data_IF_292925551927
#
_entry.id   IF_292925551927
#
_cell.length_a   1.000
_cell.length_b   1.000
_cell.length_c   1.000
_cell.angle_alpha   90.00
_cell.angle_beta   90.00
_cell.angle_gamma   90.00
#
_symmetry.space_group_name_H-M   'P 1'
#
loop_
_entity.id
_entity.type
_entity.pdbx_description
1 polymer ?
#
# COMPACT_ATOMS: atom_id res chain seq x y z
N UNK A 1 -17.70 25.69 -31.37
CA UNK A 1 -16.48 25.00 -31.52
C UNK A 1 -17.13 24.03 -29.66
N UNK A 2 -17.46 22.36 -30.55
CA UNK A 2 -18.17 21.53 -29.72
C UNK A 2 -16.86 20.94 -28.73
N UNK A 3 -16.98 21.41 -27.41
CA UNK A 3 -16.13 20.75 -26.68
C UNK A 3 -16.94 19.26 -26.34
N UNK A 4 -16.05 18.37 -27.40
CA UNK A 4 -16.65 17.10 -27.03
C UNK A 4 -15.90 16.72 -25.48
N UNK A 5 -16.97 16.73 -24.56
CA UNK A 5 -16.57 15.91 -23.41
C UNK A 5 -16.35 14.27 -23.70
N UNK A 6 -15.03 14.35 -23.68
CA UNK A 6 -14.28 12.68 -24.01
C UNK A 6 -15.00 11.81 -22.48
N UNK A 7 -16.04 11.90 -23.09
CA UNK A 7 -16.57 10.92 -22.16
C UNK A 7 -15.98 9.40 -21.06
N UNK A 8 -15.55 10.02 -19.93
CA UNK A 8 -14.77 8.99 -19.06
C UNK A 8 -15.27 8.08 -19.89
N UNK A 9 -14.59 6.78 -19.70
CA UNK A 9 -15.42 5.04 -19.98
C UNK A 9 -14.65 4.27 -19.45
N UNK A 10 -14.79 3.71 -18.31
CA UNK A 10 -14.03 2.52 -17.69
C UNK A 10 -13.87 1.71 -18.90
N UNK A 11 -12.75 1.16 -18.78
CA UNK A 11 -12.15 0.09 -19.21
C UNK A 11 -11.43 -0.94 -19.31
N UNK A 12 -11.17 -2.20 -19.53
CA UNK A 12 -10.18 -2.97 -18.68
C UNK A 12 -9.10 -2.73 -18.66
N UNK A 13 -8.49 -1.74 -19.51
CA UNK A 13 -7.39 -0.94 -18.49
C UNK A 13 -7.25 -0.42 -17.38
N UNK A 14 -8.95 -0.21 -16.65
CA UNK A 14 -8.70 0.40 -15.64
C UNK A 14 -9.20 -0.81 -14.37
N UNK A 15 -9.89 -2.00 -15.00
CA UNK A 15 -10.41 -2.97 -14.23
C UNK A 15 -9.23 -4.13 -14.21
N UNK A 16 -8.29 -4.05 -15.21
CA UNK A 16 -7.00 -5.55 -14.77
C UNK A 16 -5.67 -5.08 -13.50
N UNK A 17 -5.61 -3.98 -13.56
CA UNK A 17 -5.05 -3.09 -12.60
C UNK A 17 -5.50 -3.15 -11.30
N UNK A 18 -6.97 -3.02 -10.93
CA UNK A 18 -7.40 -2.67 -9.90
C UNK A 18 -7.47 -4.49 -9.79
N UNK A 19 -7.57 -5.26 -10.22
CA UNK A 19 -8.05 -6.35 -9.40
C UNK A 19 -6.46 -7.32 -8.98
N UNK A 20 -5.39 -6.34 -9.91
CA UNK A 20 -4.08 -7.22 -9.39
C UNK A 20 -3.74 -6.36 -8.33
N UNK A 21 -3.90 -4.88 -8.11
CA UNK A 21 -3.69 -4.30 -7.17
C UNK A 21 -4.88 -5.01 -5.88
N UNK A 22 -6.06 -5.82 -6.09
CA UNK A 22 -6.69 -6.03 -4.72
C UNK A 22 -6.00 -7.59 -4.46
N UNK A 23 -6.13 -8.51 -5.36
CA UNK A 23 -5.26 -9.98 -4.80
C UNK A 23 -3.60 -9.36 -4.50
N UNK A 24 -3.14 -8.72 -4.29
CA UNK A 24 -1.73 -8.41 -3.62
C UNK A 24 -2.04 -7.89 -2.24
N UNK A 25 -3.17 -6.69 -2.10
CA UNK A 25 -3.85 -6.65 -1.15
C UNK A 25 -4.52 -7.67 -0.17
N UNK A 26 -5.16 -8.61 -1.10
CA UNK A 26 -5.30 -9.75 -0.27
C UNK A 26 -4.71 -10.66 -0.02
N UNK A 27 -3.58 -11.11 -0.89
CA UNK A 27 -2.37 -11.95 -0.11
C UNK A 27 -1.54 -11.34 1.16
N UNK A 28 -1.31 -9.95 0.88
CA UNK A 28 -0.45 -9.83 2.40
C UNK A 28 -0.77 -9.22 3.49
N UNK A 29 -2.34 -9.07 3.24
CA UNK A 29 -3.46 -8.53 4.57
C UNK A 29 -3.62 -10.09 5.15
N UNK A 30 -3.32 -11.24 4.64
CA UNK A 30 -3.44 -12.52 4.88
C UNK A 30 -2.47 -12.61 5.71
N UNK A 31 -1.27 -12.58 5.24
CA UNK A 31 0.21 -12.66 5.51
C UNK A 31 -0.07 -11.47 7.25
N UNK A 32 -0.73 -10.44 7.10
CA UNK A 32 0.02 -9.88 8.02
C UNK A 32 -0.79 -10.53 9.37
N UNK A 33 -2.59 -10.49 9.09
CA UNK A 33 -2.95 -11.30 10.14
C UNK A 33 -2.48 -12.47 10.38
N UNK A 34 -1.88 -13.39 9.47
CA UNK A 34 -0.98 -14.67 10.49
C UNK A 34 -0.46 -14.46 11.07
N UNK A 35 0.33 -13.74 11.18
CA UNK A 35 1.83 -13.14 11.97
C UNK A 35 1.47 -12.68 13.35
N UNK A 36 -0.05 -11.53 13.18
CA UNK A 36 -0.05 -10.99 14.46
C UNK A 36 -0.67 -11.93 15.45
N UNK A 37 -1.23 -13.35 14.68
CA UNK A 37 -1.91 -14.16 16.19
C UNK A 37 -2.78 -13.84 16.89
N UNK A 38 -3.61 -13.61 16.59
CA UNK A 38 -4.83 -13.29 17.46
C UNK A 38 -5.39 -14.47 17.70
N UNK A 39 -4.63 -14.65 19.58
CA UNK A 39 -4.80 -15.61 19.97
C UNK A 39 -6.22 -16.51 20.22
N UNK A 40 -7.34 -15.82 19.53
CA UNK A 40 -8.69 -16.76 20.16
C UNK A 40 -9.46 -16.74 18.48
N UNK A 41 -8.47 -16.70 17.02
CA UNK A 41 -8.97 -17.47 15.99
C UNK A 41 -8.38 -18.62 15.85
N UNK A 42 -9.48 -19.68 15.99
CA UNK A 42 -9.06 -20.87 16.22
C UNK A 42 -8.21 -21.70 15.21
N UNK A 43 -6.46 -21.75 15.47
CA UNK A 43 -5.68 -22.43 14.26
C UNK A 43 -6.01 -21.41 13.27
N UNK A 44 -5.87 -20.33 13.17
CA UNK A 44 -6.02 -19.68 11.85
C UNK A 44 -4.50 -19.54 11.79
N UNK A 45 -3.94 -19.90 10.22
CA UNK A 45 -3.64 -19.67 9.03
C UNK A 45 -2.60 -20.11 8.49
N UNK A 46 -1.65 -20.72 9.71
CA UNK A 46 -0.29 -21.31 8.67
C UNK A 46 1.02 -21.93 9.77
N UNK A 47 0.35 -23.81 10.07
CA UNK A 47 1.49 -24.56 9.93
C UNK A 47 2.14 -23.89 8.47
N UNK A 48 2.93 -24.31 8.42
CA UNK A 48 4.18 -24.48 7.01
C UNK A 48 3.81 -25.61 6.94
N UNK A 49 3.23 -26.70 6.99
CA UNK A 49 2.95 -27.94 7.26
C UNK A 49 1.49 -28.78 7.16
N UNK A 50 0.50 -27.42 7.14
CA UNK A 50 -0.96 -28.43 7.10
C UNK A 50 -0.92 -28.00 4.92
N UNK A 51 -1.29 -29.21 4.45
CA UNK A 51 -1.05 -29.14 2.84
C UNK A 51 -2.62 -28.54 2.44
N UNK A 52 -2.96 -27.99 3.01
CA UNK A 52 -4.38 -26.52 2.26
C UNK A 52 -3.98 -25.26 3.14
N UNK A 53 -4.70 -24.14 1.97
CA UNK A 53 -4.61 -22.86 2.72
C UNK A 53 -6.34 -23.21 3.26
N UNK A 54 -6.37 -22.09 4.51
CA UNK A 54 -7.58 -22.34 4.90
C UNK A 54 -8.50 -21.47 4.17
N UNK A 55 -10.35 -22.10 4.08
CA UNK A 55 -11.01 -21.58 3.58
C UNK A 55 -11.29 -19.93 3.75
N UNK A 56 -10.80 -19.23 4.98
CA UNK A 56 -10.60 -17.99 4.94
C UNK A 56 -9.83 -17.30 4.14
N UNK A 57 -8.42 -17.85 4.17
CA UNK A 57 -7.35 -17.12 3.02
C UNK A 57 -7.56 -16.87 2.15
N UNK A 58 -8.72 -17.91 1.67
CA UNK A 58 -8.99 -17.53 0.35
C UNK A 58 -9.73 -17.13 0.09
N UNK A 59 -10.87 -16.76 1.40
CA UNK A 59 -11.69 -15.54 0.95
C UNK A 59 -11.08 -14.04 1.04
N UNK A 60 -10.40 -14.16 1.15
CA UNK A 60 -9.74 -12.43 0.82
C UNK A 60 -9.01 -12.41 -0.28
N UNK A 61 -8.38 -13.39 -0.65
CA UNK A 61 -7.74 -13.11 -2.50
C UNK A 61 -9.61 -13.04 -3.23
N UNK A 62 -10.42 -13.59 -2.96
CA UNK A 62 -11.66 -13.28 -3.83
C UNK A 62 -12.69 -12.24 -3.41
N UNK A 63 -12.52 -11.73 -2.50
CA UNK A 63 -13.05 -10.41 -2.12
C UNK A 63 -12.94 -9.40 -1.88
N UNK A 64 -11.06 -9.08 -1.57
CA UNK A 64 -10.49 -7.89 -2.19
C UNK A 64 -10.15 -7.69 -3.42
N UNK A 65 -10.23 -8.01 -4.08
CA UNK A 65 -10.11 -7.93 -5.69
C UNK A 65 -11.61 -7.21 -5.95
N UNK A 66 -12.47 -7.80 -5.65
CA UNK A 66 -14.02 -7.39 -6.12
C UNK A 66 -14.42 -6.04 -5.26
N UNK A 67 -14.01 -6.16 -4.08
CA UNK A 67 -14.13 -4.76 -3.14
C UNK A 67 -13.06 -3.57 -3.92
N UNK A 68 -12.10 -4.07 -4.43
CA UNK A 68 -11.39 -2.96 -4.97
C UNK A 68 -12.11 -2.56 -6.45
N UNK A 69 -12.01 -3.40 -7.11
CA UNK A 69 -12.74 -3.27 -8.13
C UNK A 69 -14.53 -2.34 -8.47
N UNK A 70 -14.99 -2.63 -7.56
CA UNK A 70 -16.78 -2.16 -7.10
C UNK A 70 -16.25 -0.56 -6.19
N UNK A 71 -14.98 -0.28 -5.67
CA UNK A 71 -15.03 0.79 -5.24
C UNK A 71 -14.02 2.28 -6.56
N UNK A 72 -13.54 1.14 -7.27
CA UNK A 72 -13.09 2.35 -8.59
C UNK A 72 -14.24 2.16 -9.31
N UNK A 73 -15.14 1.64 -9.36
CA UNK A 73 -16.37 1.54 -10.72
C UNK A 73 -17.27 2.65 -9.77
N UNK A 74 -17.55 2.89 -8.19
CA UNK A 74 -17.88 3.84 -7.39
C UNK A 74 -17.19 5.28 -7.98
N UNK A 75 -16.10 5.15 -7.71
CA UNK A 75 -14.97 6.20 -8.16
C UNK A 75 -15.39 6.95 -9.47
N UNK A 76 -15.30 6.12 -10.51
CA UNK A 76 -15.94 6.09 -11.41
C UNK A 76 -17.19 6.88 -11.81
N UNK A 77 -18.50 6.23 -11.67
CA UNK A 77 -19.64 7.03 -11.48
C UNK A 77 -19.60 8.26 -10.80
N UNK A 78 -18.72 8.37 -9.62
CA UNK A 78 -18.86 10.02 -8.98
C UNK A 78 -17.83 10.78 -9.60
N UNK A 79 -16.61 9.93 -10.45
CA UNK A 79 -15.75 11.14 -11.44
C UNK A 79 -16.60 11.38 -12.44
N UNK A 80 -17.68 11.04 -12.99
CA UNK A 80 -18.16 11.68 -14.07
C UNK A 80 -18.92 13.41 -13.80
N UNK A 81 -18.85 13.93 -12.74
CA UNK A 81 -18.71 14.87 -12.28
C UNK A 81 -18.08 15.63 -11.74
N UNK A 82 -16.68 14.94 -11.68
CA UNK A 82 -15.57 15.57 -10.86
C UNK A 82 -14.38 14.81 -10.96
N UNK A 83 -13.66 14.72 -11.97
CA UNK A 83 -12.65 14.13 -13.12
C UNK A 83 -11.36 13.85 -11.79
N UNK A 84 -10.91 14.86 -10.84
CA UNK A 84 -10.48 14.55 -9.79
C UNK A 84 -10.67 13.17 -8.59
N UNK A 85 -11.96 13.23 -8.70
CA UNK A 85 -12.37 11.76 -7.47
C UNK A 85 -11.95 10.43 -8.17
N UNK A 86 -11.89 10.62 -9.70
CA UNK A 86 -11.75 9.28 -10.24
C UNK A 86 -9.89 9.06 -10.33
N UNK A 87 -9.30 9.77 -10.25
CA UNK A 87 -7.84 9.97 -10.19
C UNK A 87 -7.16 9.56 -8.49
N UNK A 88 -7.98 10.22 -7.44
CA UNK A 88 -8.51 9.95 -6.37
C UNK A 88 -8.60 8.22 -6.12
N UNK A 89 -9.25 7.75 -6.31
CA UNK A 89 -9.74 6.27 -6.67
C UNK A 89 -8.63 5.55 -7.38
N UNK A 90 -8.11 5.78 -8.21
CA UNK A 90 -6.96 5.15 -8.55
C UNK A 90 -5.69 5.07 -7.90
N UNK A 91 -5.29 6.57 -7.29
CA UNK A 91 -4.47 6.46 -6.45
C UNK A 91 -4.23 6.23 -4.87
N UNK A 92 -5.81 6.13 -4.54
CA UNK A 92 -6.46 5.75 -3.07
C UNK A 92 -6.10 3.74 -3.40
N UNK A 93 -6.23 3.30 -4.79
CA UNK A 93 -6.18 1.85 -5.15
C UNK A 93 -5.18 1.22 -5.12
N UNK A 94 -3.96 2.15 -5.74
CA UNK A 94 -2.52 1.58 -5.13
C UNK A 94 -2.12 2.27 -4.46
N UNK A 95 -1.97 3.09 -3.33
CA UNK A 95 -1.74 3.02 -1.66
C UNK A 95 -2.63 2.40 -0.98
N UNK A 96 -3.35 1.59 -0.83
CA UNK A 96 -3.63 0.47 0.05
C UNK A 96 -2.98 -0.77 -0.35
N UNK A 97 -2.53 -0.96 -1.86
CA UNK A 97 -2.06 -2.13 -1.97
C UNK A 97 -0.71 -1.80 -1.55
N UNK A 98 0.12 -0.47 -1.71
CA UNK A 98 1.77 -0.07 -1.14
C UNK A 98 1.49 -0.74 -0.02
N UNK A 99 0.46 0.26 1.32
CA UNK A 99 0.19 -0.01 2.75
C UNK A 99 0.53 -1.70 3.13
N UNK A 100 -0.35 -2.51 2.43
CA UNK A 100 -0.21 -3.80 2.65
C UNK A 100 0.92 -4.60 1.70
N UNK A 101 1.55 -4.32 1.24
CA UNK A 101 3.11 -4.56 0.89
C UNK A 101 4.25 -4.45 1.18
N UNK A 102 4.45 -2.77 2.15
CA UNK A 102 4.53 -2.99 3.06
C UNK A 102 4.47 -3.73 4.28
N UNK A 103 3.17 -3.92 4.99
CA UNK A 103 3.23 -4.52 6.30
C UNK A 103 2.94 -5.56 6.34
N UNK A 104 3.25 -6.32 4.92
CA UNK A 104 3.38 -8.00 4.21
C UNK A 104 4.63 -8.09 4.36
N UNK A 105 5.75 -6.96 3.39
CA UNK A 105 6.80 -7.69 3.69
C UNK A 105 7.54 -7.70 4.53
N UNK A 106 7.20 -6.64 5.32
CA UNK A 106 7.90 -6.71 6.71
C UNK A 106 7.46 -7.96 7.71
N UNK A 107 6.10 -8.76 7.42
CA UNK A 107 5.57 -9.98 8.56
C UNK A 107 6.39 -10.56 7.43
N UNK A 108 6.21 -11.23 6.04
CA UNK A 108 6.81 -12.38 5.80
C UNK A 108 8.42 -12.09 6.40
N UNK A 109 9.57 -11.42 6.57
CA UNK A 109 10.79 -11.30 7.08
C UNK A 109 10.73 -11.56 8.32
N UNK A 110 9.61 -11.42 9.35
CA UNK A 110 9.46 -11.46 10.59
C UNK A 110 9.21 -12.86 10.42
N UNK A 111 8.25 -13.44 9.56
CA UNK A 111 7.89 -15.07 10.05
C UNK A 111 9.29 -15.71 9.20
N UNK A 112 10.14 -15.34 8.37
CA UNK A 112 11.04 -16.37 7.80
C UNK A 112 12.13 -16.17 8.93
N UNK A 113 12.47 -15.37 9.54
CA UNK A 113 13.53 -14.80 10.57
C UNK A 113 13.21 -15.18 12.02
N UNK A 114 12.19 -15.21 12.32
CA UNK A 114 11.89 -15.67 13.70
C UNK A 114 12.19 -14.17 14.86
N UNK A 115 12.44 -13.05 14.23
CA UNK A 115 13.74 -11.69 14.81
C UNK A 115 12.45 -10.61 14.14
N UNK A 116 13.05 -9.35 14.53
CA UNK A 116 12.56 -8.15 13.73
C UNK A 116 11.32 -7.26 14.56
N UNK A 117 11.37 -7.75 15.97
CA UNK A 117 9.42 -7.35 16.20
C UNK A 117 10.22 -6.44 16.81
N UNK A 118 11.38 -5.76 16.79
CA UNK A 118 11.98 -4.38 17.88
C UNK A 118 13.39 -4.30 17.15
N UNK A 119 13.62 -3.32 17.75
CA UNK A 119 14.98 -2.76 17.69
C UNK A 119 15.76 -2.45 16.24
N UNK A 120 17.01 -2.70 16.12
CA UNK A 120 17.60 -2.60 14.48
C UNK A 120 17.00 -3.16 13.59
N UNK A 121 16.44 -4.49 14.01
CA UNK A 121 16.56 -5.56 12.83
C UNK A 121 14.99 -4.59 12.38
N UNK A 122 14.08 -4.74 13.63
CA UNK A 122 12.83 -3.81 13.21
C UNK A 122 13.13 -2.78 12.09
N UNK A 123 13.94 -1.80 12.42
CA UNK A 123 13.94 -0.77 11.06
C UNK A 123 14.19 -1.31 9.85
N UNK A 124 15.19 -2.51 9.85
CA UNK A 124 16.12 -3.00 8.56
C UNK A 124 14.64 -3.58 7.98
N UNK A 125 13.78 -4.21 8.49
CA UNK A 125 12.48 -5.49 7.98
C UNK A 125 11.47 -4.15 7.24
N UNK A 126 11.79 -3.20 8.36
CA UNK A 126 10.58 -1.82 7.59
C UNK A 126 11.35 -1.22 6.74
N UNK A 127 11.85 -1.07 6.74
CA UNK A 127 13.04 -0.43 5.19
C UNK A 127 12.80 -1.16 3.90
N UNK A 128 13.11 -2.34 4.54
CA UNK A 128 12.59 -3.34 3.04
C UNK A 128 11.18 -3.63 2.30
N UNK A 129 10.33 -3.47 3.57
CA UNK A 129 8.89 -3.60 3.17
C UNK A 129 8.53 -1.98 2.55
N UNK A 130 8.85 -1.10 2.89
CA UNK A 130 8.89 0.37 2.35
C UNK A 130 9.34 0.49 1.00
N UNK A 131 10.45 0.33 0.96
CA UNK A 131 11.23 0.52 -0.45
C UNK A 131 10.35 -0.34 -1.72
N UNK A 132 9.76 -2.19 -1.36
CA UNK A 132 9.38 -2.93 -1.85
C UNK A 132 7.70 -1.68 -2.21
N UNK A 133 6.70 -1.51 -1.52
CA UNK A 133 6.04 -0.74 -2.00
C UNK A 133 6.32 1.22 -2.46
N UNK A 134 7.24 1.10 -2.52
CA UNK A 134 7.69 2.45 -3.08
C UNK A 134 8.19 1.51 -4.98
N UNK A 135 8.43 0.98 -4.72
CA UNK A 135 8.80 0.02 -6.06
C UNK A 135 7.54 -0.36 -7.14
N UNK A 136 6.34 -0.84 -6.05
CA UNK A 136 5.07 -1.11 -6.86
C UNK A 136 4.45 0.06 -6.78
N UNK A 137 4.57 1.04 -5.88
CA UNK A 137 4.02 2.44 -6.35
C UNK A 137 4.37 3.48 -7.97
N UNK A 138 5.95 3.33 -7.95
CA UNK A 138 6.56 3.77 -9.00
C UNK A 138 5.74 3.19 -10.21
N UNK A 139 5.61 1.56 -10.28
CA UNK A 139 5.19 1.36 -11.62
C UNK A 139 3.66 1.22 -11.59
N UNK A 140 2.47 1.03 -10.90
CA UNK A 140 1.40 1.66 -10.96
C UNK A 140 1.14 3.00 -11.36
N UNK A 141 1.89 3.94 -10.89
CA UNK A 141 1.62 5.34 -11.16
C UNK A 141 2.32 5.84 -12.27
N UNK A 142 2.95 4.97 -12.64
CA UNK A 142 3.95 5.91 -14.10
C UNK A 142 3.14 5.14 -14.96
N UNK A 143 2.51 3.68 -14.95
CA UNK A 143 2.02 3.34 -16.48
C UNK A 143 0.75 3.33 -16.59
N UNK A 144 0.01 3.67 -14.97
CA UNK A 144 -1.26 2.98 -15.30
C UNK A 144 -2.14 4.35 -14.84
N UNK A 145 -1.92 5.16 -13.68
CA UNK A 145 -2.05 6.20 -12.98
C UNK A 145 -1.96 7.73 -13.77
N UNK A 146 -0.92 7.73 -14.20
CA UNK A 146 -0.89 9.03 -14.81
C UNK A 146 -0.08 8.79 -16.14
N UNK A 147 0.03 7.84 -16.48
CA UNK A 147 0.10 7.68 -17.88
C UNK A 147 1.06 8.32 -19.20
N UNK A 148 1.86 8.78 -18.29
CA UNK A 148 3.00 10.28 -18.20
C UNK A 148 3.64 9.41 -19.83
N UNK A 149 2.89 10.22 -21.04
CA UNK A 149 4.13 9.86 -22.26
C UNK A 149 5.24 10.95 -22.04
N UNK A 150 6.41 9.87 -22.52
CA UNK A 150 8.16 10.45 -22.51
C UNK A 150 8.31 11.56 -22.76
N UNK A 151 7.69 12.84 -23.23
CA UNK A 151 8.01 14.21 -23.50
C UNK A 151 7.84 15.21 -22.40
N UNK A 152 8.38 15.10 -21.55
CA UNK A 152 8.83 16.82 -20.92
C UNK A 152 9.86 16.71 -19.74
N UNK A 153 11.14 17.04 -19.52
CA UNK A 153 11.61 16.94 -17.93
C UNK A 153 11.91 16.09 -17.69
N UNK A 154 12.33 15.10 -18.33
CA UNK A 154 13.10 13.82 -17.46
C UNK A 154 14.10 13.98 -16.36
N UNK A 155 14.96 15.47 -16.08
CA UNK A 155 16.16 15.19 -15.12
C UNK A 155 15.45 16.31 -13.92
N UNK A 156 14.80 16.97 -13.81
CA UNK A 156 14.30 17.73 -12.82
C UNK A 156 13.04 17.27 -12.47
N UNK A 157 11.97 16.38 -12.80
CA UNK A 157 11.29 15.79 -12.07
C UNK A 157 12.01 14.36 -11.50
N UNK A 158 12.91 13.84 -12.03
CA UNK A 158 13.57 12.23 -11.34
C UNK A 158 14.12 12.93 -9.92
N UNK A 159 14.57 14.39 -9.71
CA UNK A 159 15.55 14.69 -8.59
C UNK A 159 14.48 15.10 -8.12
N UNK A 160 13.12 15.75 -8.04
CA UNK A 160 12.06 15.81 -7.32
C UNK A 160 11.44 14.62 -6.88
N UNK A 161 11.28 13.37 -7.66
CA UNK A 161 11.07 12.22 -7.26
C UNK A 161 11.72 11.64 -5.96
N UNK A 162 13.27 11.84 -6.20
CA UNK A 162 13.95 11.34 -5.52
C UNK A 162 13.67 11.91 -3.90
N UNK A 163 14.09 13.10 -3.58
CA UNK A 163 13.85 13.87 -3.07
C UNK A 163 12.37 13.33 -1.76
N UNK A 164 11.53 13.55 -2.62
CA UNK A 164 10.13 13.26 -2.19
C UNK A 164 9.82 11.83 -1.73
N UNK A 165 11.12 10.51 -2.24
CA UNK A 165 10.92 9.27 -2.09
C UNK A 165 11.82 9.29 -0.77
N UNK A 166 12.59 10.13 -0.44
CA UNK A 166 13.76 9.90 0.64
C UNK A 166 12.84 10.83 1.63
N UNK A 167 12.40 11.64 1.53
CA UNK A 167 11.77 12.42 3.01
C UNK A 167 10.61 11.29 3.52
N UNK A 168 9.94 10.69 2.07
CA UNK A 168 8.52 9.31 2.49
C UNK A 168 9.30 8.47 3.45
N UNK A 169 10.85 7.36 3.11
CA UNK A 169 11.11 7.05 3.46
C UNK A 169 11.94 7.23 5.04
N UNK A 170 12.14 8.45 5.55
CA UNK A 170 12.47 8.92 6.71
C UNK A 170 11.21 9.47 7.57
N UNK A 171 9.95 9.34 6.49
CA UNK A 171 8.58 9.35 7.69
C UNK A 171 8.20 8.74 7.79
N UNK A 172 8.15 7.52 7.14
CA UNK A 172 7.44 6.04 7.08
C UNK A 172 8.32 5.20 8.69
N UNK A 173 9.70 5.47 8.10
CA UNK A 173 10.42 4.47 9.03
C UNK A 173 10.54 4.79 10.56
N UNK A 174 10.73 6.51 10.24
CA UNK A 174 10.94 7.10 11.39
C UNK A 174 9.98 6.83 11.91
N UNK A 175 8.61 7.41 11.81
CA UNK A 175 7.19 7.28 12.72
C UNK A 175 7.37 5.56 13.28
N UNK A 176 7.54 4.25 12.53
CA UNK A 176 7.04 3.23 13.05
C UNK A 176 8.14 3.39 14.13
N UNK A 177 9.82 3.59 13.60
CA UNK A 177 10.33 3.27 14.95
C UNK A 177 10.25 4.08 16.20
N UNK A 178 9.65 5.32 16.48
CA UNK A 178 9.10 5.77 17.01
C UNK A 178 8.21 5.39 18.20
N UNK A 179 7.24 4.88 17.21
CA UNK A 179 6.23 4.09 17.96
C UNK A 179 6.01 2.45 18.49
N UNK A 180 7.27 1.74 17.10
CA UNK A 180 7.47 0.79 18.39
C UNK A 180 8.57 1.01 19.24
N UNK A 181 9.27 1.96 19.48
CA UNK A 181 10.34 2.54 20.74
C UNK A 181 9.49 2.15 22.43
N UNK A 182 8.31 3.51 21.93
CA UNK A 182 7.67 2.86 23.19
C UNK A 182 6.43 1.74 23.26
N UNK A 183 6.79 0.88 23.07
CA UNK A 183 5.98 -0.64 23.18
C UNK A 183 5.57 -0.20 24.72
N UNK A 184 3.85 -0.54 24.76
CA UNK A 184 3.75 -0.86 26.27
C UNK A 184 3.63 -2.41 26.67
N UNK A 185 4.39 -2.66 27.91
CA UNK A 185 4.83 -4.25 28.23
C UNK A 185 3.24 -4.85 28.58
N UNK A 186 2.16 -4.14 28.39
CA UNK A 186 0.83 -4.68 28.39
C UNK A 186 0.67 -5.13 27.22
N UNK A 187 0.88 -5.10 26.20
CA UNK A 187 0.84 -5.44 25.03
C UNK A 187 1.03 -6.05 23.71
N UNK A 188 0.94 -7.13 23.13
CA UNK A 188 1.70 -8.08 22.93
C UNK A 188 2.40 -7.42 21.78
N UNK A 189 4.09 -7.86 21.47
CA UNK A 189 4.95 -7.21 20.93
C UNK A 189 4.63 -6.89 19.10
N UNK A 190 4.12 -8.54 18.85
CA UNK A 190 3.86 -8.76 17.34
C UNK A 190 2.33 -7.74 17.04
N UNK A 191 1.29 -7.36 17.73
CA UNK A 191 0.74 -6.59 17.76
C UNK A 191 1.44 -5.29 17.48
N UNK A 192 1.82 -4.91 18.48
CA UNK A 192 2.92 -3.23 18.75
C UNK A 192 3.39 -3.28 17.06
N UNK A 193 4.14 -3.96 16.82
CA UNK A 193 5.28 -3.96 16.10
C UNK A 193 4.71 -3.78 14.44
N UNK A 194 3.49 -4.50 14.40
CA UNK A 194 2.47 -4.13 13.09
C UNK A 194 1.90 -2.72 13.34
N UNK A 195 0.94 -1.94 14.23
CA UNK A 195 0.69 -0.93 14.39
C UNK A 195 1.70 -0.07 14.26
N UNK A 196 2.86 0.11 14.38
CA UNK A 196 4.06 1.24 14.11
C UNK A 196 4.35 0.77 12.90
N UNK A 197 4.38 -0.35 12.24
CA UNK A 197 3.88 -0.20 11.09
C UNK A 197 3.32 0.31 9.89
N UNK A 198 2.13 -0.26 10.09
CA UNK A 198 0.88 0.61 9.83
C UNK A 198 0.84 2.49 10.29
N UNK A 199 1.67 2.31 11.32
CA UNK A 199 1.31 4.27 11.30
C UNK A 199 2.45 4.70 10.45
N UNK A 200 3.43 4.34 10.41
CA UNK A 200 4.48 4.67 9.51
C UNK A 200 4.29 4.62 7.98
N UNK A 201 3.12 3.53 7.40
CA UNK A 201 2.58 3.71 6.05
C UNK A 201 2.14 4.92 6.26
N UNK A 202 1.08 4.74 7.15
CA UNK A 202 -0.51 6.05 7.44
C UNK A 202 0.27 7.71 7.09
N UNK A 203 1.51 7.48 7.39
CA UNK A 203 1.97 9.27 7.81
C UNK A 203 2.86 9.45 6.36
N UNK A 204 3.64 8.20 5.95
CA UNK A 204 4.32 8.49 4.64
C UNK A 204 2.77 9.02 3.53
N UNK A 205 1.78 7.95 3.64
CA UNK A 205 0.96 8.04 2.38
C UNK A 205 0.01 9.66 2.82
N UNK A 206 0.11 10.46 3.69
CA UNK A 206 0.19 11.62 3.98
C UNK A 206 0.79 12.56 3.88
N UNK A 207 1.66 12.31 3.41
CA UNK A 207 2.72 12.84 3.35
C UNK A 207 3.58 12.89 1.91
N UNK A 208 3.16 12.21 0.87
CA UNK A 208 2.98 11.80 -0.26
C UNK A 208 2.21 12.53 -0.88
N UNK A 209 0.66 12.63 -0.32
CA UNK A 209 -0.79 13.10 -0.69
C UNK A 209 -0.10 14.73 -0.35
N UNK A 210 0.11 15.67 0.59
CA UNK A 210 0.26 16.73 0.84
C UNK A 210 1.76 17.30 -0.01
N UNK A 211 2.63 16.43 -0.06
CA UNK A 211 3.91 16.37 -0.92
C UNK A 211 3.97 16.81 -1.95
N UNK A 212 3.19 15.71 -2.72
CA UNK A 212 2.34 16.21 -4.28
C UNK A 212 1.74 17.38 -4.62
N UNK A 213 0.64 17.56 -4.53
CA UNK A 213 -0.61 18.95 -3.64
C UNK A 213 0.26 19.81 -3.71
N UNK A 214 1.10 20.13 -3.10
CA UNK A 214 1.41 21.52 -2.52
C UNK A 214 2.83 21.91 -2.80
N UNK A 215 3.70 20.91 -2.95
CA UNK A 215 5.21 20.98 -3.72
C UNK A 215 5.36 20.76 -5.01
N UNK A 216 5.09 19.70 -5.77
CA UNK A 216 4.89 19.30 -7.04
C UNK A 216 3.63 20.08 -7.83
N UNK A 217 3.00 19.97 -7.70
CA UNK A 217 1.66 21.11 -8.37
C UNK A 217 1.23 22.46 -7.45
N UNK A 218 2.36 23.01 -7.70
CA UNK A 218 2.36 24.31 -7.48
C UNK A 218 1.80 25.42 -8.87
N UNK A 219 0.31 25.23 -9.11
CA UNK A 219 0.03 25.45 -9.97
C UNK A 219 -1.46 26.32 -9.59
#
# INVERSE_FOLDING_TARGET
MNQETVQQKFTSQDGVPSVILGMMVGFFLAVVLANIGLNNLPNFVFKFGSRFPNLFFISFLLIIPILAISALWIAFRLGKKYPVIFQFGKFANVGFANFFTDAGIYNVLVFLFGIGLSGSVFVLFKTLGFLAALTNSFFWNKFWTFKVKEKENIASESLQFILVTFLSLGINVGVAFLINSFAPSSIDLKLWSNLAVASGAASSFIWNFLGYKFIVFKK
#
